data_IF_491395353082
#
_entry.id   IF_491395353082
#
_cell.length_a   1.000
_cell.length_b   1.000
_cell.length_c   1.000
_cell.angle_alpha   90.00
_cell.angle_beta   90.00
_cell.angle_gamma   90.00
#
_symmetry.space_group_name_H-M   'P 1'
#
loop_
_entity.id
_entity.type
_entity.pdbx_description
1 polymer ?
#
# COMPACT_ATOMS: atom_id res chain seq x y z
N UNK A 1 -65.53 33.69 14.37
CA UNK A 1 -64.38 33.42 12.97
C UNK A 1 -64.24 34.90 12.33
N UNK A 2 -63.08 34.93 12.01
CA UNK A 2 -62.72 36.17 11.07
C UNK A 2 -61.56 37.27 12.05
N UNK A 3 -60.60 37.80 11.77
CA UNK A 3 -59.27 37.23 10.99
C UNK A 3 -58.36 37.99 11.79
N UNK A 4 -57.05 37.73 11.10
CA UNK A 4 -55.84 38.57 11.05
C UNK A 4 -54.65 37.68 10.63
N UNK A 5 -54.66 37.64 8.84
CA UNK A 5 -54.01 37.44 8.10
C UNK A 5 -53.81 38.78 7.70
N UNK A 6 -52.59 40.02 8.24
CA UNK A 6 -51.67 40.41 7.06
C UNK A 6 -50.62 40.59 7.64
N UNK A 7 -49.23 41.52 7.07
CA UNK A 7 -47.96 42.48 7.41
C UNK A 7 -47.12 41.25 8.06
N UNK A 8 -46.22 40.54 7.19
CA UNK A 8 -44.76 41.05 5.93
C UNK A 8 -44.02 42.30 7.32
N UNK A 9 -43.01 41.95 6.48
CA UNK A 9 -41.78 41.37 6.62
C UNK A 9 -40.85 42.03 7.97
N UNK A 10 -39.51 41.25 9.19
CA UNK A 10 -39.34 42.26 9.85
C UNK A 10 -38.19 41.73 9.47
N UNK A 11 -37.64 42.70 8.24
CA UNK A 11 -36.61 43.25 7.59
C UNK A 11 -35.00 43.09 8.52
N UNK A 12 -34.33 42.02 8.17
CA UNK A 12 -32.85 42.04 7.62
C UNK A 12 -31.71 42.76 8.52
N UNK A 13 -31.83 42.19 9.78
CA UNK A 13 -30.08 42.85 10.41
C UNK A 13 -29.70 41.00 10.96
N UNK A 14 -29.35 39.80 10.53
CA UNK A 14 -27.48 39.51 10.46
C UNK A 14 -27.52 38.87 9.38
N UNK A 15 -26.92 39.71 8.45
CA UNK A 15 -25.72 39.28 7.37
C UNK A 15 -23.91 39.54 8.34
N UNK A 16 -23.41 38.71 8.60
CA UNK A 16 -22.66 38.98 9.42
C UNK A 16 -22.06 37.76 9.78
N UNK A 17 -20.96 37.08 9.66
CA UNK A 17 -19.70 36.19 9.46
C UNK A 17 -20.18 35.13 10.58
N UNK A 18 -20.25 33.14 9.90
CA UNK A 18 -20.10 33.07 9.48
C UNK A 18 -19.61 31.57 9.20
N UNK A 19 -18.83 31.06 8.55
CA UNK A 19 -18.64 29.78 8.58
C UNK A 19 -19.48 28.75 8.64
N UNK A 20 -20.69 28.10 7.40
CA UNK A 20 -20.44 27.05 6.85
C UNK A 20 -18.83 26.12 7.52
N UNK A 21 -19.79 25.75 8.83
CA UNK A 21 -19.25 24.27 9.17
C UNK A 21 -19.27 23.36 8.06
N UNK A 22 -18.53 23.60 6.90
CA UNK A 22 -18.34 22.58 5.76
C UNK A 22 -18.29 20.90 6.76
N UNK A 23 -19.30 20.39 6.54
CA UNK A 23 -19.39 18.78 6.95
C UNK A 23 -17.67 18.39 6.82
N UNK A 24 -16.46 18.42 7.68
CA UNK A 24 -15.45 17.78 7.79
C UNK A 24 -15.70 16.58 7.18
N UNK A 25 -15.43 16.19 5.97
CA UNK A 25 -15.90 15.22 5.21
C UNK A 25 -13.74 15.11 5.74
N UNK A 26 -13.52 14.80 6.91
CA UNK A 26 -12.47 13.79 7.56
C UNK A 26 -13.59 12.82 7.88
N UNK A 27 -13.87 12.06 6.90
CA UNK A 27 -13.31 10.32 6.78
C UNK A 27 -11.66 10.64 6.50
N UNK A 28 -11.22 10.93 8.16
CA UNK A 28 -9.93 9.89 8.22
C UNK A 28 -10.33 8.53 7.92
N UNK A 29 -9.51 8.20 6.47
CA UNK A 29 -9.86 6.71 6.94
C UNK A 29 -9.29 5.87 7.81
N UNK A 30 -9.95 5.35 8.41
CA UNK A 30 -9.72 4.56 9.53
C UNK A 30 -8.21 4.23 9.64
N UNK A 31 -7.43 4.53 11.05
CA UNK A 31 -6.54 4.09 11.24
C UNK A 31 -6.06 2.69 10.33
N UNK A 32 -5.83 2.66 8.78
CA UNK A 32 -5.26 1.39 8.60
C UNK A 32 -4.00 1.73 9.32
N UNK A 33 -3.45 0.88 10.29
CA UNK A 33 -2.12 0.44 10.82
C UNK A 33 -1.70 1.09 9.22
N UNK A 34 -0.63 1.35 8.65
CA UNK A 34 0.29 1.68 7.96
C UNK A 34 1.03 0.45 7.95
N UNK A 35 0.71 -0.87 7.81
CA UNK A 35 1.14 -2.07 7.37
C UNK A 35 3.01 -1.84 7.76
N UNK A 36 3.05 -1.78 8.86
CA UNK A 36 4.86 -1.48 8.85
C UNK A 36 5.69 -3.19 7.91
N UNK A 37 5.88 -2.53 6.42
CA UNK A 37 6.65 -3.59 6.36
C UNK A 37 7.92 -3.72 6.20
N UNK A 38 8.60 -4.70 5.58
CA UNK A 38 9.91 -4.90 5.74
C UNK A 38 10.38 -4.93 4.07
N UNK A 39 10.93 -4.11 3.55
CA UNK A 39 10.93 -4.24 2.04
C UNK A 39 12.30 -5.25 2.27
N UNK A 40 12.60 -6.43 0.87
CA UNK A 40 12.93 -7.07 0.09
C UNK A 40 13.08 -6.85 -1.08
N UNK A 41 14.83 -6.64 -1.68
CA UNK A 41 14.66 -6.11 -2.97
C UNK A 41 15.51 -7.89 -3.89
N UNK A 42 14.73 -8.20 -4.88
CA UNK A 42 15.39 -9.40 -5.23
C UNK A 42 16.22 -9.12 -6.44
N UNK A 43 17.49 -10.09 -5.85
CA UNK A 43 18.58 -9.84 -6.67
C UNK A 43 19.08 -11.14 -7.69
N UNK A 44 17.93 -12.25 -7.57
CA UNK A 44 18.20 -13.15 -8.62
C UNK A 44 17.76 -12.67 -10.10
N UNK A 45 17.84 -13.59 -10.91
CA UNK A 45 17.63 -13.45 -12.23
C UNK A 45 16.45 -14.47 -13.15
N UNK A 46 15.87 -15.45 -11.87
CA UNK A 46 15.05 -16.30 -12.35
C UNK A 46 14.18 -16.81 -11.74
N UNK A 47 12.76 -17.18 -11.64
CA UNK A 47 11.81 -17.14 -10.82
C UNK A 47 11.55 -18.64 -9.88
N UNK A 48 12.48 -19.15 -10.63
CA UNK A 48 12.95 -20.29 -9.50
C UNK A 48 13.65 -20.24 -8.27
N UNK A 49 14.46 -18.75 -8.37
CA UNK A 49 15.28 -18.71 -7.23
C UNK A 49 14.54 -17.78 -6.00
N UNK A 50 13.41 -17.28 -6.22
CA UNK A 50 12.34 -16.51 -5.60
C UNK A 50 12.34 -16.83 -3.96
N UNK A 51 12.26 -18.56 -3.93
CA UNK A 51 12.34 -18.61 -2.63
C UNK A 51 13.65 -18.64 -2.04
N UNK A 52 14.92 -18.10 -2.48
CA UNK A 52 16.39 -18.67 -1.95
C UNK A 52 16.75 -17.24 -1.30
N UNK A 53 16.13 -17.03 -0.05
CA UNK A 53 16.76 -15.38 0.37
C UNK A 53 17.88 -15.20 0.55
N UNK A 54 18.71 -15.67 -0.11
CA UNK A 54 20.24 -15.22 -0.43
C UNK A 54 20.01 -14.43 -1.72
N UNK A 55 19.34 -14.53 -2.33
CA UNK A 55 18.73 -13.23 -3.52
C UNK A 55 17.83 -12.07 -3.19
N UNK A 56 18.12 -11.77 -1.60
CA UNK A 56 17.03 -10.75 -1.28
C UNK A 56 18.04 -10.13 -0.70
N UNK A 57 18.35 -8.36 -0.55
CA UNK A 57 18.54 -7.74 -0.09
C UNK A 57 17.44 -6.76 1.07
N UNK A 58 17.46 -6.88 2.20
CA UNK A 58 16.57 -5.93 2.69
C UNK A 58 16.72 -4.20 2.15
N UNK A 59 16.04 -3.64 2.09
CA UNK A 59 16.04 -1.92 1.55
C UNK A 59 14.88 -1.41 2.46
N UNK A 60 15.28 0.36 2.51
CA UNK A 60 14.72 1.24 3.00
C UNK A 60 13.66 2.08 2.08
N UNK A 61 13.88 1.85 0.76
CA UNK A 61 13.05 2.75 0.33
C UNK A 61 12.89 1.62 -1.09
N UNK A 62 11.21 1.50 -1.65
CA UNK A 62 10.90 0.46 -1.95
C UNK A 62 10.53 0.79 -3.31
N UNK A 63 10.57 2.19 -3.85
CA UNK A 63 10.78 2.37 -4.96
C UNK A 63 12.19 3.16 -5.88
N UNK A 64 13.14 2.37 -5.25
CA UNK A 64 14.61 2.81 -6.19
C UNK A 64 14.46 2.11 -7.56
N UNK A 65 15.39 2.69 -8.47
CA UNK A 65 15.00 3.01 -10.00
C UNK A 65 15.65 1.56 -10.47
N UNK A 66 15.76 0.56 -9.72
CA UNK A 66 16.39 -0.69 -10.06
C UNK A 66 15.12 -1.68 -10.33
N UNK A 67 14.11 -1.51 -10.40
CA UNK A 67 12.89 -2.29 -10.88
C UNK A 67 12.36 -1.79 -12.17
N UNK A 68 12.96 -1.91 -13.42
CA UNK A 68 12.98 -2.26 -14.84
C UNK A 68 11.11 -2.67 -14.76
N UNK A 69 10.40 -2.01 -15.51
CA UNK A 69 8.93 -2.66 -15.66
C UNK A 69 9.15 -3.72 -16.34
N UNK A 70 8.02 -4.45 -15.56
CA UNK A 70 7.69 -6.53 -16.04
C UNK A 70 7.15 -7.13 -15.67
N UNK A 71 7.14 -8.34 -15.94
CA UNK A 71 6.24 -9.16 -15.00
C UNK A 71 6.71 -10.64 -14.57
N UNK A 72 8.24 -10.50 -14.90
CA UNK A 72 8.80 -12.14 -15.14
C UNK A 72 9.19 -12.58 -13.78
N UNK A 73 9.79 -12.15 -12.72
CA UNK A 73 10.21 -11.87 -11.37
C UNK A 73 9.99 -10.29 -10.76
N UNK A 74 9.87 -11.21 -8.91
CA UNK A 74 9.76 -9.67 -8.58
C UNK A 74 10.92 -9.07 -8.58
N UNK A 75 10.86 -7.89 -8.06
CA UNK A 75 11.92 -6.90 -7.85
C UNK A 75 11.85 -6.13 -6.29
N UNK A 76 10.81 -5.98 -5.99
CA UNK A 76 10.41 -6.09 -4.29
C UNK A 76 9.69 -6.61 -4.15
N UNK A 77 9.88 -7.41 -2.48
CA UNK A 77 8.81 -8.31 -1.94
C UNK A 77 8.65 -7.23 -0.63
N UNK A 78 7.08 -6.81 -0.65
CA UNK A 78 6.71 -6.44 0.91
C UNK A 78 6.69 -7.58 1.96
N UNK A 79 7.03 -7.69 3.09
CA UNK A 79 6.74 -8.50 4.29
C UNK A 79 6.24 -8.28 5.35
N UNK A 80 5.90 -8.21 6.09
CA UNK A 80 5.19 -8.09 7.70
C UNK A 80 6.45 -7.59 8.48
N UNK A 81 6.44 -6.56 8.82
CA UNK A 81 7.58 -6.29 9.45
C UNK A 81 8.42 -6.84 10.68
N UNK A 82 7.95 -8.24 11.29
CA UNK A 82 8.00 -9.39 12.08
C UNK A 82 9.18 -9.40 11.26
N UNK A 83 9.56 -10.05 10.01
CA UNK A 83 10.33 -10.28 8.53
C UNK A 83 11.29 -9.49 8.43
N UNK A 84 12.35 -9.29 9.40
CA UNK A 84 13.37 -8.12 9.14
C UNK A 84 14.36 -8.78 9.47
N UNK A 85 15.08 -10.20 8.96
CA UNK A 85 16.08 -10.57 9.18
C UNK A 85 16.20 -12.40 8.11
N UNK A 86 17.17 -12.76 7.78
CA UNK A 86 17.69 -13.40 6.48
C UNK A 86 16.57 -14.72 7.13
N UNK A 87 16.91 -15.20 8.48
CA UNK A 87 16.56 -16.27 8.57
C UNK A 87 15.07 -16.09 9.11
N UNK A 88 14.22 -14.70 8.87
CA UNK A 88 12.98 -14.84 9.23
C UNK A 88 12.18 -14.64 8.05
N UNK A 89 13.14 -14.41 7.38
CA UNK A 89 12.88 -14.08 5.12
C UNK A 89 12.64 -15.50 4.46
N UNK A 90 13.73 -16.53 4.93
CA UNK A 90 13.54 -17.64 4.82
C UNK A 90 12.46 -18.77 5.28
N UNK A 91 12.07 -18.45 6.10
CA UNK A 91 10.90 -18.88 6.93
C UNK A 91 9.49 -18.29 6.40
N UNK A 92 9.90 -17.46 5.88
CA UNK A 92 8.42 -16.38 4.97
C UNK A 92 7.98 -17.25 3.91
N UNK A 93 9.54 -17.26 2.95
CA UNK A 93 9.53 -17.92 1.50
C UNK A 93 8.87 -18.99 2.15
N UNK A 94 9.80 -20.07 2.23
CA UNK A 94 9.77 -21.45 2.50
C UNK A 94 7.97 -21.90 3.07
N UNK A 95 7.71 -20.86 3.88
CA UNK A 95 6.14 -21.24 4.31
C UNK A 95 4.67 -21.62 3.49
N UNK A 96 4.38 -22.38 3.30
CA UNK A 96 3.25 -22.97 1.91
C UNK A 96 2.02 -22.17 2.55
N UNK A 97 1.66 -21.93 3.48
CA UNK A 97 0.64 -21.26 4.06
C UNK A 97 0.95 -19.20 4.01
N UNK A 98 1.44 -18.98 3.67
CA UNK A 98 2.36 -17.95 3.18
C UNK A 98 2.14 -17.96 1.21
N UNK A 99 3.26 -18.93 1.01
CA UNK A 99 3.23 -18.69 -0.49
C UNK A 99 3.17 -20.50 -1.61
N UNK A 100 2.05 -20.73 -1.77
CA UNK A 100 2.01 -22.04 -2.40
C UNK A 100 3.08 -22.86 -2.94
N UNK A 101 3.39 -21.85 -3.90
CA UNK A 101 4.78 -21.92 -4.90
C UNK A 101 5.69 -20.81 -5.44
N UNK A 102 6.13 -20.50 -6.23
CA UNK A 102 7.09 -19.45 -6.62
C UNK A 102 6.16 -18.35 -7.01
N UNK A 103 5.55 -18.65 -8.16
CA UNK A 103 4.25 -17.85 -8.90
C UNK A 103 3.42 -16.83 -7.53
N UNK A 104 3.23 -17.56 -6.39
CA UNK A 104 2.74 -16.98 -5.17
C UNK A 104 3.39 -15.91 -4.97
N UNK A 105 4.70 -15.67 -4.50
CA UNK A 105 5.74 -15.43 -4.41
C UNK A 105 5.99 -14.11 -5.29
N UNK A 106 6.02 -14.29 -6.38
CA UNK A 106 6.18 -13.31 -7.57
C UNK A 106 4.89 -12.40 -7.56
N UNK A 107 3.15 -12.94 -7.39
CA UNK A 107 2.25 -12.56 -7.45
C UNK A 107 2.11 -11.76 -6.42
N UNK A 108 2.53 -11.61 -5.36
CA UNK A 108 2.71 -10.99 -3.56
C UNK A 108 3.94 -9.89 -4.02
N UNK A 109 4.82 -9.92 -5.01
CA UNK A 109 5.74 -8.74 -5.44
C UNK A 109 4.92 -7.40 -5.66
N UNK A 110 5.79 -6.56 -4.49
CA UNK A 110 5.26 -5.24 -4.57
C UNK A 110 5.45 -4.28 -5.81
N UNK A 111 6.61 -4.89 -6.66
CA UNK A 111 7.54 -4.64 -7.69
C UNK A 111 7.81 -5.76 -8.36
N UNK A 112 7.62 -5.86 -9.73
CA UNK A 112 8.06 -6.97 -10.36
C UNK A 112 9.34 -6.09 -11.66
N UNK A 113 10.10 -7.34 -12.25
CA UNK A 113 10.78 -6.46 -13.09
C UNK A 113 11.01 -7.78 -14.56
N UNK A 114 11.35 -7.72 -15.47
CA UNK A 114 11.51 -8.42 -16.60
C UNK A 114 12.76 -9.11 -16.20
N UNK A 115 13.03 -10.58 -16.77
CA UNK A 115 14.31 -11.51 -16.12
C UNK A 115 15.17 -11.02 -17.42
N UNK A 116 16.64 -10.62 -16.88
CA UNK A 116 17.45 -10.49 -17.74
C UNK A 116 17.66 -11.70 -19.30
N UNK A 117 17.37 -11.25 -20.16
CA UNK A 117 17.40 -12.08 -21.02
C UNK A 117 19.19 -12.76 -21.30
N UNK A 118 19.29 -13.71 -21.00
CA UNK A 118 20.65 -14.76 -20.87
C UNK A 118 20.73 -14.54 -22.47
N UNK A 119 21.77 -13.57 -22.42
CA UNK A 119 22.78 -13.83 -24.19
C UNK A 119 23.87 -15.13 -23.97
#
# INVERSE_FOLDING_TARGET
MKNLKFLLPLFAIILGIGVVFTTSAFKNKVNKPTKAFTYWQFTGDDINEVRDYTKYTQITNPEAPSCEEGSDIPCVLATPVAVNTPALLDAHLQNVSNYANDQAVLSAAMYKREAPSKK
#
